data_IF_087023770373
#
_entry.id   IF_087023770373
#
_cell.length_a   1.000
_cell.length_b   1.000
_cell.length_c   1.000
_cell.angle_alpha   90.00
_cell.angle_beta   90.00
_cell.angle_gamma   90.00
#
_symmetry.space_group_name_H-M   'P 1'
#
loop_
_entity.id
_entity.type
_entity.pdbx_description
1 polymer ?
#
# COMPACT_ATOMS: atom_id res chain seq x y z
N UNK A 1 -7.92 16.48 -14.64
CA UNK A 1 -7.16 17.45 -13.87
C UNK A 1 -6.28 16.70 -13.24
N UNK A 2 -5.18 16.67 -14.02
CA UNK A 2 -3.89 15.66 -13.90
C UNK A 2 -2.82 16.61 -13.62
N UNK A 3 -2.31 16.36 -11.99
CA UNK A 3 -0.94 16.86 -11.47
C UNK A 3 0.32 16.78 -12.39
N UNK A 4 0.86 17.65 -12.12
CA UNK A 4 2.73 17.38 -12.26
C UNK A 4 3.51 17.95 -11.24
N UNK A 5 3.69 17.96 -9.85
CA UNK A 5 4.20 18.29 -9.07
C UNK A 5 5.72 17.19 -9.80
N UNK A 6 5.57 16.14 -10.79
CA UNK A 6 6.70 15.47 -10.76
C UNK A 6 7.42 16.11 -12.56
N UNK A 7 8.60 16.44 -12.49
CA UNK A 7 8.95 16.73 -13.86
C UNK A 7 8.77 16.15 -14.91
N UNK A 8 8.45 16.81 -16.07
CA UNK A 8 8.53 16.33 -17.11
C UNK A 8 9.79 15.89 -17.87
N UNK A 9 9.67 14.92 -18.73
CA UNK A 9 11.17 14.39 -18.77
C UNK A 9 11.48 15.48 -20.14
N UNK A 10 13.04 15.72 -19.52
CA UNK A 10 13.75 16.52 -20.11
C UNK A 10 14.11 16.27 -21.93
N UNK A 11 14.41 14.97 -22.25
CA UNK A 11 14.69 14.59 -23.65
C UNK A 11 13.79 14.07 -24.29
N UNK A 12 14.10 14.68 -25.78
CA UNK A 12 12.50 14.63 -26.53
C UNK A 12 12.66 13.39 -26.66
N UNK A 13 13.20 12.29 -26.86
CA UNK A 13 13.29 10.71 -26.79
C UNK A 13 12.07 10.26 -25.72
N UNK A 14 12.84 10.51 -24.91
CA UNK A 14 11.63 10.05 -23.65
C UNK A 14 10.23 10.92 -23.75
N UNK A 15 10.13 11.96 -23.98
CA UNK A 15 8.59 12.75 -24.18
C UNK A 15 8.08 12.28 -25.42
N UNK A 16 8.81 11.63 -26.31
CA UNK A 16 7.58 10.08 -27.37
C UNK A 16 7.22 9.20 -26.72
N UNK A 17 8.65 8.56 -25.89
CA UNK A 17 7.60 7.73 -24.95
C UNK A 17 6.74 7.79 -24.19
N UNK A 18 6.61 9.14 -23.57
CA UNK A 18 5.48 9.11 -22.53
C UNK A 18 4.51 9.36 -23.42
N UNK A 19 4.32 9.81 -24.42
CA UNK A 19 3.23 9.96 -25.40
C UNK A 19 2.54 8.84 -25.66
N UNK A 20 3.42 8.04 -26.21
CA UNK A 20 3.23 6.16 -26.66
C UNK A 20 2.68 5.81 -25.22
N UNK A 21 3.44 5.93 -23.82
CA UNK A 21 3.13 5.04 -23.02
C UNK A 21 1.73 5.71 -22.12
N UNK A 22 1.23 6.65 -22.60
CA UNK A 22 0.17 7.45 -21.81
C UNK A 22 -1.13 6.78 -22.90
N UNK A 23 -0.91 6.60 -24.53
CA UNK A 23 -2.00 5.96 -25.20
C UNK A 23 -1.78 4.79 -24.75
N UNK A 24 -0.99 3.88 -24.64
CA UNK A 24 -1.17 2.89 -24.14
C UNK A 24 -1.91 2.20 -22.96
N UNK A 25 -1.54 3.26 -21.86
CA UNK A 25 -2.57 3.36 -20.40
C UNK A 25 -3.86 3.27 -20.75
N UNK A 26 -3.99 4.46 -21.44
CA UNK A 26 -5.47 4.82 -22.03
C UNK A 26 -6.24 3.77 -22.50
N UNK A 27 -5.79 3.06 -23.08
CA UNK A 27 -6.47 2.06 -23.73
C UNK A 27 -6.24 0.85 -23.16
N UNK A 28 -5.29 0.06 -22.08
CA UNK A 28 -5.57 -0.44 -21.16
C UNK A 28 -6.76 -0.30 -20.22
N UNK A 29 -6.40 0.97 -19.49
CA UNK A 29 -7.83 1.55 -18.41
C UNK A 29 -9.07 1.31 -19.64
N UNK A 30 -8.94 1.73 -20.60
CA UNK A 30 -10.77 1.84 -21.47
C UNK A 30 -11.17 0.06 -21.35
N UNK A 31 -10.19 -0.61 -21.27
CA UNK A 31 -10.56 -2.00 -21.85
C UNK A 31 -11.17 -2.47 -19.76
N UNK A 32 -10.46 -2.10 -19.23
CA UNK A 32 -10.71 -2.33 -17.44
C UNK A 32 -12.10 -1.79 -17.50
N UNK A 33 -12.66 -0.47 -17.67
CA UNK A 33 -13.77 0.11 -17.54
C UNK A 33 -14.78 -0.61 -18.59
N UNK A 34 -14.71 -1.32 -19.55
CA UNK A 34 -15.49 -2.33 -20.62
C UNK A 34 -15.65 -3.34 -19.89
N UNK A 35 -16.84 -3.61 -19.27
CA UNK A 35 -17.43 -4.83 -18.94
C UNK A 35 -18.57 -5.75 -19.22
N UNK A 36 -18.32 -4.78 -21.07
CA UNK A 36 -19.44 -5.69 -21.95
C UNK A 36 -18.61 -6.56 -22.68
N UNK A 37 -17.67 -6.67 -23.14
CA UNK A 37 -16.93 -7.67 -23.68
C UNK A 37 -15.94 -8.53 -23.02
N UNK A 38 -15.76 -9.82 -23.20
CA UNK A 38 -14.47 -10.55 -22.34
C UNK A 38 -13.54 -10.30 -23.00
N UNK A 39 -12.30 -10.37 -22.36
CA UNK A 39 -10.79 -9.72 -22.28
C UNK A 39 -10.21 -11.02 -23.16
N UNK A 40 -9.81 -11.02 -24.11
CA UNK A 40 -9.61 -11.56 -24.81
C UNK A 40 -7.58 -11.51 -24.72
N UNK A 41 -7.04 -12.38 -24.70
CA UNK A 41 -5.74 -13.22 -24.47
C UNK A 41 -4.66 -12.08 -25.26
N UNK A 42 -4.97 -12.06 -26.89
CA UNK A 42 -4.39 -11.58 -27.90
C UNK A 42 -4.61 -10.08 -27.58
N UNK A 43 -5.71 -9.42 -27.11
CA UNK A 43 -5.83 -8.36 -27.03
C UNK A 43 -4.89 -7.60 -25.76
N UNK A 44 -4.56 -8.52 -25.09
CA UNK A 44 -3.44 -7.88 -23.89
C UNK A 44 -2.16 -8.17 -24.10
N UNK A 45 -1.79 -8.76 -25.15
CA UNK A 45 -0.55 -9.36 -25.43
C UNK A 45 -0.10 -8.00 -26.62
N UNK A 46 -0.85 -8.07 -27.35
CA UNK A 46 -0.49 -6.56 -27.73
C UNK A 46 0.01 -5.54 -27.11
N UNK A 47 -0.79 -5.18 -26.58
CA UNK A 47 -0.39 -3.86 -25.26
C UNK A 47 0.65 -4.22 -24.80
N UNK A 48 0.98 -5.54 -23.62
CA UNK A 48 1.71 -5.89 -23.25
C UNK A 48 3.40 -5.59 -24.30
N UNK A 49 3.31 -6.33 -25.33
CA UNK A 49 4.37 -6.18 -26.11
C UNK A 49 4.97 -4.82 -26.91
N UNK A 50 3.99 -4.13 -27.13
CA UNK A 50 4.09 -2.45 -27.14
C UNK A 50 4.36 -1.85 -26.36
N UNK A 51 4.03 -2.34 -24.95
CA UNK A 51 4.90 -1.76 -23.46
C UNK A 51 6.14 -1.91 -23.48
N UNK A 52 6.60 -3.12 -23.72
CA UNK A 52 7.48 -3.80 -23.49
C UNK A 52 9.28 -3.04 -24.42
N UNK A 53 8.31 -2.85 -25.55
CA UNK A 53 9.14 -1.92 -26.48
C UNK A 53 9.55 -0.65 -26.28
N UNK A 54 8.27 -0.08 -25.38
CA UNK A 54 8.66 1.16 -25.18
C UNK A 54 9.68 1.49 -24.21
N UNK A 55 9.60 0.57 -23.50
CA UNK A 55 10.46 0.51 -22.39
C UNK A 55 11.79 -0.21 -22.78
N UNK A 56 12.35 -1.08 -23.47
CA UNK A 56 13.75 -1.14 -23.73
C UNK A 56 13.88 -0.01 -24.90
N UNK A 57 13.54 0.71 -25.45
CA UNK A 57 13.72 1.96 -26.02
C UNK A 57 13.82 3.01 -24.99
N UNK A 58 13.43 3.62 -24.12
CA UNK A 58 13.73 3.51 -22.75
C UNK A 58 14.96 4.04 -22.14
N UNK A 59 15.51 2.90 -21.93
CA UNK A 59 16.70 2.00 -21.51
C UNK A 59 17.57 2.28 -22.29
N UNK A 60 17.37 2.17 -23.44
CA UNK A 60 18.49 2.52 -24.48
C UNK A 60 18.86 3.99 -24.63
N UNK A 61 17.37 4.67 -24.69
CA UNK A 61 17.83 6.31 -24.12
C UNK A 61 18.55 6.58 -22.65
N UNK A 62 18.26 5.89 -21.50
CA UNK A 62 18.74 6.17 -20.55
C UNK A 62 20.59 5.64 -20.63
N UNK A 63 20.52 4.61 -21.15
CA UNK A 63 22.23 4.22 -21.33
C UNK A 63 23.04 3.71 -20.14
N UNK A 64 22.58 3.20 -19.27
CA UNK A 64 22.94 3.21 -17.87
C UNK A 64 23.13 4.68 -17.24
N UNK A 65 22.69 5.64 -17.31
CA UNK A 65 22.68 6.85 -16.48
C UNK A 65 21.76 6.78 -15.52
N UNK A 66 22.23 7.33 -14.22
CA UNK A 66 20.80 7.24 -13.34
C UNK A 66 20.23 8.61 -13.44
N UNK A 67 19.19 8.43 -14.43
CA UNK A 67 17.89 9.41 -14.52
C UNK A 67 17.44 9.71 -13.59
N UNK A 68 17.29 10.67 -12.90
CA UNK A 68 16.37 11.25 -11.78
C UNK A 68 14.55 10.75 -12.45
N UNK A 69 14.02 9.83 -11.55
CA UNK A 69 12.68 9.22 -11.44
C UNK A 69 11.59 10.72 -12.31
N UNK A 70 11.09 10.43 -13.40
CA UNK A 70 10.42 11.59 -14.30
C UNK A 70 8.80 11.20 -14.58
N UNK A 71 7.78 11.67 -15.37
CA UNK A 71 6.95 11.62 -15.47
C UNK A 71 6.68 10.02 -16.08
N UNK A 72 7.93 9.87 -17.33
CA UNK A 72 7.85 8.73 -18.21
C UNK A 72 7.81 7.27 -17.11
N UNK A 73 8.54 7.18 -16.08
CA UNK A 73 8.29 6.18 -14.69
C UNK A 73 6.94 5.86 -14.38
N UNK A 74 6.57 7.15 -13.90
CA UNK A 74 4.98 6.51 -13.35
C UNK A 74 4.19 6.33 -14.32
N UNK A 75 4.15 6.29 -15.73
CA UNK A 75 3.24 5.80 -16.53
C UNK A 75 3.66 4.85 -17.03
N UNK A 76 4.66 4.06 -17.37
CA UNK A 76 5.32 3.03 -17.16
C UNK A 76 4.99 1.69 -15.91
N UNK A 77 5.02 2.69 -14.56
CA UNK A 77 4.42 1.63 -13.79
C UNK A 77 3.11 1.74 -13.62
N UNK A 78 2.05 2.64 -13.96
CA UNK A 78 0.85 2.61 -14.12
C UNK A 78 0.36 1.34 -15.42
N UNK A 79 1.26 1.54 -16.21
CA UNK A 79 0.58 0.31 -17.67
C UNK A 79 1.07 -0.72 -16.92
N UNK A 80 2.16 -1.23 -16.58
CA UNK A 80 2.44 -2.44 -15.67
C UNK A 80 1.83 -2.98 -14.59
N UNK A 81 0.89 -1.68 -13.88
CA UNK A 81 0.24 -2.68 -12.87
C UNK A 81 -1.34 -3.00 -13.50
N UNK A 82 -1.44 -1.94 -14.67
CA UNK A 82 -2.71 -2.57 -15.51
C UNK A 82 -2.77 -4.05 -16.26
N UNK A 83 -1.13 -4.39 -16.52
CA UNK A 83 -1.17 -5.69 -17.36
C UNK A 83 -1.13 -6.64 -16.41
N UNK A 84 -0.43 -6.49 -15.40
CA UNK A 84 -0.08 -7.26 -13.98
C UNK A 84 -1.94 -7.42 -14.01
N UNK A 85 -2.81 -6.63 -14.17
CA UNK A 85 -4.19 -6.99 -13.43
C UNK A 85 -5.05 -7.54 -14.70
N UNK A 86 -4.69 -7.81 -15.72
CA UNK A 86 -5.17 -8.24 -17.37
C UNK A 86 -4.82 -9.64 -17.09
N UNK A 87 -3.44 -9.57 -17.00
CA UNK A 87 -2.69 -11.16 -16.68
C UNK A 87 -3.40 -12.34 -15.92
N UNK A 88 -3.77 -11.60 -14.63
CA UNK A 88 -4.70 -12.06 -13.91
C UNK A 88 -5.94 -12.10 -14.36
N UNK A 89 -6.64 -11.83 -14.69
CA UNK A 89 -7.69 -11.62 -15.34
C UNK A 89 -7.69 -12.65 -16.48
N UNK A 90 -6.58 -12.87 -17.54
CA UNK A 90 -6.88 -13.83 -18.27
C UNK A 90 -6.43 -15.65 -17.37
N UNK A 91 -6.38 -15.47 -16.25
CA UNK A 91 -5.43 -16.83 -15.43
C UNK A 91 -4.50 -16.90 -15.94
N UNK A 92 -3.61 -16.06 -16.36
CA UNK A 92 -1.97 -16.17 -16.43
C UNK A 92 -1.08 -15.86 -15.22
N UNK A 93 -1.90 -15.91 -13.74
CA UNK A 93 -1.16 -16.00 -12.70
C UNK A 93 0.35 -16.05 -12.16
N UNK A 94 0.94 -17.12 -13.04
CA UNK A 94 2.08 -17.66 -12.96
C UNK A 94 3.12 -17.11 -13.33
N UNK A 95 2.73 -15.89 -14.50
CA UNK A 95 3.60 -15.20 -14.98
C UNK A 95 4.34 -13.99 -14.26
N UNK A 96 5.89 -13.78 -15.21
CA UNK A 96 6.21 -12.52 -14.24
C UNK A 96 5.21 -11.31 -14.61
N UNK A 97 4.89 -10.78 -15.53
CA UNK A 97 3.63 -9.48 -15.46
C UNK A 97 2.48 -9.33 -14.69
N UNK A 98 2.21 -10.59 -13.69
CA UNK A 98 0.76 -11.00 -12.99
C UNK A 98 1.59 -10.28 -11.16
N UNK A 99 2.76 -10.81 -11.63
CA UNK A 99 3.64 -10.70 -10.10
C UNK A 99 4.12 -8.42 -10.22
N UNK A 100 3.64 -8.21 -10.78
CA UNK A 100 4.03 -6.63 -11.15
C UNK A 100 3.35 -5.89 -10.05
N UNK A 101 1.95 -6.07 -9.83
CA UNK A 101 1.72 -5.16 -8.77
C UNK A 101 1.80 -5.08 -7.70
N UNK A 102 1.70 -6.61 -7.13
CA UNK A 102 1.99 -6.71 -5.49
C UNK A 102 3.74 -6.15 -5.56
N UNK A 103 4.35 -6.48 -6.51
CA UNK A 103 5.21 -5.85 -5.96
C UNK A 103 5.65 -4.42 -6.23
N UNK A 104 4.85 -4.09 -6.66
CA UNK A 104 5.42 -2.34 -6.54
C UNK A 104 4.36 -1.69 -5.45
N UNK A 105 3.43 -2.63 -4.71
CA UNK A 105 2.75 -2.54 -3.33
C UNK A 105 3.61 -2.74 -2.58
N UNK A 106 4.33 -3.98 -2.25
CA UNK A 106 5.52 -4.28 -1.24
C UNK A 106 6.79 -3.17 -1.45
N UNK A 107 7.04 -2.39 -2.28
CA UNK A 107 7.62 -1.20 -2.65
C UNK A 107 7.45 -0.09 -1.63
N UNK A 108 6.31 0.40 -2.45
CA UNK A 108 5.51 1.42 -1.23
C UNK A 108 5.11 1.24 -0.21
N UNK A 109 4.58 0.32 0.40
CA UNK A 109 4.85 -0.61 1.80
C UNK A 109 6.06 -0.60 2.12
N UNK A 110 7.17 -0.95 1.88
CA UNK A 110 8.93 -0.75 2.54
C UNK A 110 8.95 1.13 2.84
N UNK A 111 8.72 1.90 1.40
CA UNK A 111 9.14 3.04 1.70
C UNK A 111 8.19 3.59 2.79
N UNK A 112 6.78 3.94 3.09
CA UNK A 112 6.63 4.04 4.38
C UNK A 112 6.36 3.14 5.65
N UNK A 113 6.96 2.00 5.83
CA UNK A 113 7.45 2.07 7.06
C UNK A 113 9.07 2.44 7.27
N UNK A 114 9.67 2.47 6.25
CA UNK A 114 10.71 3.14 6.31
C UNK A 114 10.40 5.06 6.87
N UNK A 115 9.56 5.63 6.76
CA UNK A 115 8.86 7.00 6.69
C UNK A 115 8.45 6.99 7.89
N UNK A 116 7.79 5.76 8.18
CA UNK A 116 6.42 5.73 9.25
C UNK A 116 7.75 5.55 10.76
N UNK A 117 8.03 4.81 10.63
CA UNK A 117 9.30 4.09 11.41
C UNK A 117 8.22 2.78 12.66
N UNK A 118 7.26 2.74 11.79
CA UNK A 118 5.77 1.88 12.89
C UNK A 118 5.93 0.87 12.46
N UNK A 119 6.39 -0.12 12.35
CA UNK A 119 6.87 -1.80 11.69
C UNK A 119 7.32 -2.53 13.18
N UNK A 120 6.72 -3.73 12.92
CA UNK A 120 7.02 -4.97 14.00
C UNK A 120 7.74 -6.28 12.87
N UNK A 121 7.96 -6.96 13.74
CA UNK A 121 9.16 -8.45 12.74
C UNK A 121 7.81 -9.03 12.07
N UNK A 122 7.03 -9.24 12.56
CA UNK A 122 5.77 -10.24 11.59
C UNK A 122 5.22 -9.65 10.13
N UNK A 123 5.48 -8.09 10.57
CA UNK A 123 4.89 -7.44 8.99
C UNK A 123 6.26 -7.66 8.14
N UNK A 124 7.40 -7.14 8.33
CA UNK A 124 8.72 -7.53 7.84
C UNK A 124 9.16 -8.90 7.23
N UNK A 125 8.02 -10.40 8.24
CA UNK A 125 8.28 -11.80 7.64
C UNK A 125 7.38 -12.08 6.74
N UNK A 126 6.18 -11.04 7.06
CA UNK A 126 4.99 -12.02 6.00
C UNK A 126 5.35 -10.97 4.15
N UNK A 127 6.16 -9.79 4.61
CA UNK A 127 6.54 -9.12 3.40
C UNK A 127 7.64 -9.70 2.28
N UNK A 128 8.16 -10.77 3.08
CA UNK A 128 9.84 -11.08 3.03
C UNK A 128 9.05 -12.60 2.19
N UNK A 129 8.02 -13.14 3.00
CA UNK A 129 7.44 -14.48 2.36
C UNK A 129 6.79 -14.06 0.77
N UNK A 130 6.51 -13.23 0.77
CA UNK A 130 5.35 -12.14 -0.45
C UNK A 130 6.48 -12.14 -1.37
N UNK A 131 7.58 -11.40 -0.84
CA UNK A 131 9.08 -11.42 -2.50
C UNK A 131 9.85 -13.01 -2.59
N UNK A 132 9.51 -13.59 -1.71
CA UNK A 132 10.08 -14.76 -2.12
C UNK A 132 9.22 -15.68 -3.24
N UNK A 133 7.51 -15.87 -2.83
CA UNK A 133 6.64 -16.02 -3.51
C UNK A 133 7.25 -15.64 -5.15
N UNK A 134 7.13 -14.41 -5.34
CA UNK A 134 7.02 -13.23 -6.14
C UNK A 134 8.31 -13.44 -6.82
N UNK A 135 9.71 -13.94 -6.64
CA UNK A 135 10.72 -14.52 -6.50
C UNK A 135 10.88 -15.69 -7.65
N UNK A 136 9.88 -16.78 -7.37
CA UNK A 136 9.53 -18.17 -7.85
C UNK A 136 8.79 -17.72 -8.89
N UNK A 137 7.63 -17.12 -9.28
CA UNK A 137 6.72 -16.53 -10.40
C UNK A 137 7.67 -15.92 -11.29
N UNK A 138 8.82 -15.30 -10.70
CA UNK A 138 9.47 -14.41 -11.91
C UNK A 138 10.68 -15.47 -12.24
N UNK A 139 11.20 -16.55 -11.55
CA UNK A 139 12.40 -17.72 -12.09
C UNK A 139 11.63 -18.59 -12.47
N UNK A 140 10.48 -18.96 -12.51
CA UNK A 140 9.85 -20.01 -13.51
C UNK A 140 9.25 -19.66 -14.40
N UNK A 141 8.96 -18.62 -14.46
CA UNK A 141 8.74 -17.45 -16.01
C UNK A 141 9.71 -17.46 -16.75
N UNK A 142 10.74 -17.50 -16.96
CA UNK A 142 12.27 -17.55 -17.33
C UNK A 142 12.42 -18.55 -17.96
N UNK A 143 12.19 -20.29 -17.76
CA UNK A 143 12.07 -21.09 -18.23
C UNK A 143 11.29 -21.01 -19.44
N UNK A 144 10.10 -20.68 -19.37
CA UNK A 144 9.73 -20.13 -20.96
C UNK A 144 10.32 -19.27 -21.35
N UNK A 145 10.25 -19.67 -22.81
CA UNK A 145 10.97 -18.66 -23.96
C UNK A 145 10.40 -17.10 -24.24
N UNK A 146 9.56 -16.76 -23.31
CA UNK A 146 8.86 -15.66 -23.54
C UNK A 146 9.19 -14.38 -22.59
N UNK A 147 9.82 -13.26 -23.01
CA UNK A 147 10.58 -12.45 -22.15
C UNK A 147 11.41 -11.94 -21.48
N UNK A 148 12.75 -12.72 -21.37
CA UNK A 148 13.74 -12.52 -20.91
C UNK A 148 13.76 -10.87 -20.34
N UNK A 149 13.29 -9.58 -20.83
CA UNK A 149 13.65 -8.53 -20.33
C UNK A 149 12.70 -7.92 -18.85
N UNK A 150 11.65 -8.08 -19.01
CA UNK A 150 10.66 -8.23 -17.65
C UNK A 150 10.80 -8.70 -16.70
N UNK A 151 11.02 -10.10 -16.72
CA UNK A 151 12.27 -11.04 -15.70
C UNK A 151 13.56 -9.90 -15.01
N UNK A 152 14.18 -9.75 -15.72
CA UNK A 152 15.52 -9.05 -15.52
C UNK A 152 15.03 -7.95 -14.50
N UNK A 153 13.98 -6.90 -14.95
CA UNK A 153 13.78 -5.99 -14.31
C UNK A 153 12.72 -5.65 -13.16
N UNK A 154 11.83 -7.09 -13.08
CA UNK A 154 11.14 -7.70 -12.01
C UNK A 154 12.22 -8.06 -11.08
N UNK A 155 13.44 -9.02 -11.50
CA UNK A 155 13.80 -9.44 -10.77
C UNK A 155 15.06 -8.48 -9.61
N UNK A 156 15.16 -7.51 -10.34
CA UNK A 156 16.19 -5.93 -10.17
C UNK A 156 15.22 -5.18 -8.87
N UNK A 157 13.92 -4.97 -9.27
CA UNK A 157 13.01 -4.55 -8.99
C UNK A 157 12.51 -5.39 -6.72
N UNK A 158 12.37 -6.34 -7.12
CA UNK A 158 12.42 -7.40 -5.79
C UNK A 158 13.59 -7.41 -5.31
N UNK A 159 14.76 -7.25 -5.90
CA UNK A 159 16.21 -7.10 -5.01
C UNK A 159 16.24 -6.04 -4.16
N UNK A 160 15.70 -4.82 -4.78
CA UNK A 160 15.37 -3.56 -4.22
C UNK A 160 14.92 -3.24 -2.88
N UNK A 161 13.45 -4.30 -3.15
CA UNK A 161 13.17 -4.44 -2.19
C UNK A 161 13.64 -5.19 -0.93
N UNK A 162 14.11 -6.41 -1.35
CA UNK A 162 14.68 -7.12 -0.10
C UNK A 162 15.98 -6.25 0.49
N UNK A 163 16.12 -5.36 -0.42
CA UNK A 163 17.80 -4.89 0.22
C UNK A 163 17.32 -3.45 1.34
N UNK A 164 15.80 -3.04 1.21
CA UNK A 164 15.37 -2.17 1.85
C UNK A 164 14.66 -3.14 3.36
N UNK A 165 13.86 -4.27 3.13
CA UNK A 165 13.42 -4.79 3.68
C UNK A 165 14.48 -5.31 4.71
N UNK A 166 15.83 -5.37 4.37
CA UNK A 166 17.15 -6.39 5.09
C UNK A 166 17.21 -4.45 6.20
N UNK A 167 17.42 -3.53 5.15
CA UNK A 167 17.69 -2.40 6.53
C UNK A 167 16.56 -2.01 7.70
N UNK A 168 15.66 -2.01 7.44
CA UNK A 168 14.53 -2.56 8.41
C UNK A 168 14.58 -3.18 9.58
N UNK A 169 14.56 -4.76 8.72
CA UNK A 169 15.44 -5.75 9.66
C UNK A 169 16.65 -5.30 10.64
N UNK A 170 17.61 -5.04 9.80
CA UNK A 170 18.58 -4.46 11.02
C UNK A 170 18.19 -3.66 12.22
N UNK A 171 17.59 -2.23 11.40
CA UNK A 171 16.91 -1.34 12.54
C UNK A 171 16.28 -1.98 13.85
N UNK A 172 15.54 -3.56 13.28
CA UNK A 172 14.90 -4.01 14.63
C UNK A 172 15.96 -4.83 15.35
N UNK A 173 16.38 -5.09 14.81
CA UNK A 173 17.81 -6.21 15.58
C UNK A 173 18.72 -5.29 15.95
N UNK A 174 19.04 -4.07 16.12
CA UNK A 174 19.67 -3.06 17.17
C UNK A 174 18.76 -2.82 18.29
N UNK A 175 17.59 -2.87 18.35
CA UNK A 175 16.52 -3.05 19.69
C UNK A 175 17.07 -3.98 20.44
N UNK A 176 17.74 -3.91 21.78
CA UNK A 176 18.62 -4.95 22.22
C UNK A 176 16.92 -6.51 22.81
N UNK A 177 17.19 -7.48 22.68
CA UNK A 177 16.18 -8.57 22.81
C UNK A 177 14.96 -8.31 23.94
N UNK A 178 15.28 -8.23 25.05
CA UNK A 178 14.32 -7.45 26.19
C UNK A 178 13.13 -6.98 25.81
N UNK A 179 13.61 -5.22 24.99
CA UNK A 179 12.65 -4.52 24.40
C UNK A 179 11.93 -4.86 23.30
N UNK A 180 12.30 -5.79 22.51
CA UNK A 180 11.66 -6.02 21.54
C UNK A 180 9.79 -6.41 21.52
N UNK A 181 9.47 -7.23 22.68
CA UNK A 181 8.07 -7.91 22.59
C UNK A 181 7.50 -6.36 23.52
N UNK A 182 7.96 -5.91 24.11
CA UNK A 182 7.70 -3.94 24.52
C UNK A 182 7.74 -2.59 23.07
N UNK A 183 8.42 -3.04 22.05
CA UNK A 183 8.45 -2.32 21.22
C UNK A 183 7.16 -2.69 20.36
N UNK A 184 7.20 -4.26 20.00
CA UNK A 184 5.97 -4.79 19.53
C UNK A 184 4.47 -4.46 20.39
N UNK A 185 4.60 -4.27 21.20
CA UNK A 185 3.11 -3.73 21.93
C UNK A 185 3.54 -2.42 21.70
N UNK A 186 3.65 -1.61 21.71
CA UNK A 186 3.60 0.04 21.76
C UNK A 186 3.09 0.09 20.21
N UNK A 187 3.72 0.02 19.22
CA UNK A 187 3.18 -0.48 17.80
C UNK A 187 2.01 -0.94 17.17
N UNK A 188 1.63 -2.39 17.73
CA UNK A 188 0.22 -2.14 18.73
C UNK A 188 -0.96 -1.52 18.69
N UNK A 189 0.02 -1.11 20.12
CA UNK A 189 -0.84 0.46 20.70
C UNK A 189 -1.25 1.15 19.98
N UNK A 190 -0.18 1.70 19.13
CA UNK A 190 -0.98 2.97 18.27
C UNK A 190 -1.25 2.37 16.84
N UNK A 191 -1.29 1.70 16.49
CA UNK A 191 -2.46 1.31 14.78
C UNK A 191 -3.19 1.09 15.71
N UNK A 192 -3.41 0.28 16.75
CA UNK A 192 -5.03 0.40 17.41
C UNK A 192 -5.83 1.99 17.83
N UNK A 193 -4.89 2.92 18.23
CA UNK A 193 -5.71 4.41 18.80
C UNK A 193 -5.75 4.90 17.13
N UNK A 194 -4.54 4.67 16.35
CA UNK A 194 -5.09 5.44 14.72
C UNK A 194 -5.94 4.87 14.31
N UNK A 195 -6.46 3.78 14.40
CA UNK A 195 -7.60 2.85 13.99
C UNK A 195 -8.56 3.06 14.51
N UNK A 196 -8.88 3.40 15.83
CA UNK A 196 -9.85 4.36 16.52
C UNK A 196 -10.27 5.73 16.20
N UNK A 197 -9.73 6.23 15.99
CA UNK A 197 -9.91 7.81 15.49
C UNK A 197 -9.73 8.15 14.66
N UNK A 198 -10.56 6.86 13.27
CA UNK A 198 -10.88 6.98 12.32
C UNK A 198 -12.06 6.81 12.32
N UNK A 199 -12.91 5.83 13.24
CA UNK A 199 -13.89 5.52 13.25
C UNK A 199 -15.06 6.41 14.20
N UNK A 200 -16.47 6.61 13.51
CA UNK A 200 -17.66 7.23 14.24
C UNK A 200 -18.25 7.12 15.05
N UNK A 201 -17.77 5.87 15.73
CA UNK A 201 -18.46 5.04 17.03
C UNK A 201 -17.32 4.47 17.72
N UNK A 202 -17.19 4.82 18.99
CA UNK A 202 -16.43 3.63 19.44
C UNK A 202 -16.64 3.88 21.12
N UNK A 203 -15.98 2.96 21.89
CA UNK A 203 -15.80 2.15 22.92
C UNK A 203 -15.20 3.14 24.12
N UNK A 204 -15.50 4.06 24.94
CA UNK A 204 -14.44 4.79 25.35
C UNK A 204 -13.73 3.61 26.41
N UNK A 205 -14.20 2.47 26.83
CA UNK A 205 -13.02 1.38 27.25
C UNK A 205 -12.22 0.75 26.98
N UNK A 206 -11.94 0.96 25.34
CA UNK A 206 -10.79 0.70 24.56
C UNK A 206 -9.91 1.60 24.74
N UNK A 207 -10.00 2.54 24.67
CA UNK A 207 -9.44 3.84 24.68
C UNK A 207 -8.66 3.59 26.07
N UNK A 208 -9.17 3.65 27.26
CA UNK A 208 -8.82 3.42 28.55
C UNK A 208 -7.90 1.85 28.64
N UNK A 209 -8.10 1.17 28.17
CA UNK A 209 -7.53 -0.31 28.16
C UNK A 209 -6.27 -0.09 27.52
N UNK A 210 -6.10 0.78 26.33
CA UNK A 210 -5.21 1.04 25.91
C UNK A 210 -4.04 2.21 26.64
N UNK A 211 -4.85 3.04 27.31
CA UNK A 211 -3.52 3.90 28.02
C UNK A 211 -3.43 2.84 29.47
N UNK A 212 -3.91 2.11 29.58
CA UNK A 212 -3.42 1.47 31.13
C UNK A 212 -2.19 0.83 30.59
N UNK A 213 -1.83 0.33 29.17
CA UNK A 213 -0.95 -0.82 29.07
C UNK A 213 0.02 0.31 28.62
N UNK A 214 -0.35 1.62 28.30
CA UNK A 214 0.43 2.87 28.06
C UNK A 214 1.42 3.21 29.65
N UNK A 215 0.55 3.44 30.25
CA UNK A 215 1.24 3.25 31.67
C UNK A 215 1.92 2.22 32.59
N UNK A 216 1.14 0.89 32.07
CA UNK A 216 1.96 0.18 32.83
C UNK A 216 3.50 -0.19 32.17
N UNK A 217 3.24 0.15 30.83
CA UNK A 217 5.10 -0.08 30.17
C UNK A 217 5.90 1.52 30.52
N UNK A 218 5.15 2.35 30.69
CA UNK A 218 5.83 3.75 31.21
C UNK A 218 6.03 3.33 32.12
N UNK A 219 5.46 3.15 33.22
CA UNK A 219 6.18 2.87 34.42
C UNK A 219 7.35 1.14 35.12
N UNK A 220 7.78 1.11 33.98
CA UNK A 220 8.98 -0.03 33.46
C UNK A 220 10.22 0.85 33.00
N UNK A 221 10.06 2.55 32.95
CA UNK A 221 11.03 3.24 33.04
C UNK A 221 11.94 3.68 34.03
N UNK A 222 13.31 3.79 34.23
CA UNK A 222 13.74 4.15 35.09
C UNK A 222 14.52 5.61 34.54
N UNK A 223 14.63 6.73 35.15
CA UNK A 223 14.94 8.02 34.21
C UNK A 223 14.75 8.28 32.61
N UNK A 224 13.29 7.90 32.19
CA UNK A 224 12.84 8.05 31.21
C UNK A 224 13.46 6.77 30.15
N UNK A 225 14.46 6.19 30.48
CA UNK A 225 14.88 5.28 29.78
C UNK A 225 14.88 3.76 30.48
N UNK A 226 14.67 2.60 29.21
CA UNK A 226 14.85 1.56 29.54
C UNK A 226 15.86 0.95 30.26
N UNK A 227 15.99 -0.17 31.22
CA UNK A 227 17.30 -0.36 31.49
C UNK A 227 17.22 -1.96 32.09
N UNK A 228 18.73 -2.60 31.86
CA UNK A 228 18.53 -4.25 32.18
C UNK A 228 18.96 -4.48 34.50
N UNK A 229 18.56 -5.58 34.14
CA UNK A 229 18.81 -5.87 35.94
C UNK A 229 20.14 -5.21 36.55
N UNK A 230 20.75 -5.07 35.82
CA UNK A 230 22.21 -4.23 36.20
C UNK A 230 22.22 -3.21 36.05
N UNK A 231 21.36 -1.89 36.15
CA UNK A 231 20.86 -0.67 35.96
C UNK A 231 21.41 -0.18 34.44
N UNK A 232 22.09 -1.37 33.48
CA UNK A 232 22.57 -0.55 32.27
C UNK A 232 21.32 -0.35 30.99
N UNK A 233 21.29 0.87 30.77
CA UNK A 233 20.78 1.40 29.41
C UNK A 233 20.45 0.16 28.43
N UNK A 234 19.50 -0.56 28.01
CA UNK A 234 19.07 -1.16 26.71
C UNK A 234 19.62 -0.52 25.81
N UNK A 235 20.13 -0.83 24.59
CA UNK A 235 20.25 -0.52 23.26
C UNK A 235 18.67 -0.89 22.76
N UNK A 236 18.76 0.79 21.99
CA UNK A 236 17.50 0.99 21.42
C UNK A 236 16.50 1.51 22.58
N UNK A 237 16.77 1.65 23.83
CA UNK A 237 16.01 2.20 24.89
C UNK A 237 15.28 4.12 23.94
N UNK A 238 16.28 4.70 23.58
CA UNK A 238 15.52 5.89 23.26
C UNK A 238 14.40 6.17 22.55
N UNK A 239 14.70 4.61 21.12
CA UNK A 239 13.61 4.89 20.22
C UNK A 239 12.31 4.00 20.61
N UNK A 240 12.46 3.53 21.63
CA UNK A 240 10.91 2.68 22.43
C UNK A 240 10.79 3.52 22.90
N UNK A 241 11.33 4.95 24.01
CA UNK A 241 11.12 5.83 24.29
C UNK A 241 10.15 7.56 23.39
N UNK A 242 11.17 7.13 22.30
CA UNK A 242 10.43 8.44 21.64
C UNK A 242 8.50 7.56 21.08
N UNK A 243 9.07 6.06 20.69
CA UNK A 243 7.28 5.29 20.62
C UNK A 243 6.27 5.58 21.18
N UNK A 244 6.70 5.36 22.85
CA UNK A 244 5.85 6.05 23.60
C UNK A 244 5.07 7.18 23.70
N UNK A 245 6.33 8.11 24.02
CA UNK A 245 6.35 9.55 23.95
C UNK A 245 5.66 10.11 22.33
N UNK A 246 4.92 9.52 21.86
CA UNK A 246 4.35 9.81 20.29
C UNK A 246 3.32 10.16 20.46
N UNK A 247 2.95 11.80 20.25
CA UNK A 247 1.86 11.98 20.91
C UNK A 247 1.45 13.47 19.47
N UNK A 248 0.53 13.85 19.38
CA UNK A 248 0.19 15.06 18.23
C UNK A 248 -0.69 15.79 18.12
N UNK A 249 -1.27 17.09 17.94
CA UNK A 249 -2.29 17.65 17.63
C UNK A 249 -2.30 17.30 15.67
N UNK A 250 -3.64 17.35 15.70
CA UNK A 250 -3.54 17.28 14.26
C UNK A 250 -4.03 18.94 13.60
N UNK A 251 -3.19 19.10 12.64
CA UNK A 251 -3.38 20.51 11.83
C UNK A 251 -4.51 20.35 10.88
N UNK A 252 -4.95 21.48 11.44
CA UNK A 252 -6.05 21.92 10.30
C UNK A 252 -6.48 21.51 9.45
N UNK A 253 -5.08 22.04 9.17
CA UNK A 253 -4.34 22.53 6.94
C UNK A 253 -4.60 21.25 6.49
N UNK A 254 -4.04 19.81 7.23
CA UNK A 254 -4.19 19.27 6.55
C UNK A 254 -5.77 17.86 6.68
N UNK A 255 -6.91 18.70 7.03
CA UNK A 255 -8.26 17.77 7.35
C UNK A 255 -8.91 17.37 6.12
N UNK A 256 -8.67 18.48 5.19
CA UNK A 256 -9.15 17.76 3.93
C UNK A 256 -8.57 16.43 3.14
N UNK A 257 -6.88 16.24 3.26
CA UNK A 257 -6.31 15.01 2.83
C UNK A 257 -6.97 13.73 3.80
N UNK A 258 -6.62 14.44 5.70
CA UNK A 258 -6.72 12.82 6.39
C UNK A 258 -8.43 12.60 6.03
N UNK A 259 -9.51 13.30 5.88
CA UNK A 259 -10.73 12.82 5.95
C UNK A 259 -11.30 12.19 4.44
N UNK A 260 -10.28 12.58 3.56
CA UNK A 260 -10.51 11.56 1.95
C UNK A 260 -9.74 10.27 2.61
N UNK A 261 -8.68 10.58 3.03
CA UNK A 261 -7.64 8.61 3.58
C UNK A 261 -9.10 8.30 4.35
N UNK A 262 -9.32 8.52 5.49
CA UNK A 262 -10.09 7.99 6.36
C UNK A 262 -11.50 7.46 5.54
N UNK A 263 -12.21 8.34 4.40
CA UNK A 263 -12.74 7.50 3.48
C UNK A 263 -12.52 6.40 2.95
N UNK A 264 -11.38 6.13 2.39
CA UNK A 264 -10.41 4.91 1.83
C UNK A 264 -10.36 4.39 2.58
N UNK A 265 -9.93 4.37 3.65
CA UNK A 265 -9.54 3.12 5.25
C UNK A 265 -10.78 2.39 5.25
N UNK A 266 -11.89 3.04 5.48
CA UNK A 266 -13.01 2.97 6.27
C UNK A 266 -14.04 1.91 4.67
N UNK A 267 -13.99 2.06 3.63
CA UNK A 267 -14.25 1.19 2.57
C UNK A 267 -13.35 0.22 2.49
N UNK A 268 -12.00 0.08 2.78
CA UNK A 268 -11.17 -1.12 2.60
C UNK A 268 -11.62 -1.84 3.85
N UNK A 269 -11.32 -1.42 5.07
CA UNK A 269 -11.67 -2.29 6.65
C UNK A 269 -13.18 -2.67 6.37
N UNK A 270 -13.75 -2.47 5.20
CA UNK A 270 -15.36 -2.68 5.49
C UNK A 270 -15.30 -3.88 4.21
N UNK A 271 -14.58 -4.15 3.12
CA UNK A 271 -14.28 -5.10 2.26
C UNK A 271 -13.49 -6.21 3.14
N UNK A 272 -12.51 -5.78 4.05
CA UNK A 272 -11.84 -7.05 5.40
C UNK A 272 -12.80 -8.03 5.61
N UNK A 273 -13.77 -6.88 6.38
CA UNK A 273 -14.53 -7.71 7.21
C UNK A 273 -15.76 -8.67 6.83
N UNK A 274 -16.21 -7.69 5.51
CA UNK A 274 -17.10 -8.66 4.60
C UNK A 274 -16.63 -9.77 3.73
N UNK A 275 -14.96 -10.09 3.51
CA UNK A 275 -14.97 -11.41 2.89
C UNK A 275 -15.34 -11.78 1.73
N UNK A 276 -15.72 -10.54 0.75
CA UNK A 276 -16.70 -10.83 0.13
C UNK A 276 -16.08 -11.45 -1.24
N UNK A 277 -16.97 -12.63 -1.18
CA UNK A 277 -16.82 -13.94 -2.49
C UNK A 277 -16.83 -13.06 -3.52
N UNK A 278 -16.97 -11.79 -3.51
CA UNK A 278 -17.05 -10.81 -5.31
C UNK A 278 -15.47 -9.70 -5.08
N UNK A 279 -14.66 -9.87 -4.45
CA UNK A 279 -13.64 -8.92 -4.29
C UNK A 279 -12.80 -9.37 -5.28
N UNK A 280 -12.42 -8.46 -6.34
CA UNK A 280 -11.40 -8.76 -7.35
C UNK A 280 -10.36 -7.84 -7.46
N UNK A 281 -9.18 -7.90 -7.77
CA UNK A 281 -8.12 -7.46 -7.98
C UNK A 281 -8.17 -6.63 -8.85
N UNK A 282 -9.10 -6.20 -9.74
CA UNK A 282 -9.85 -5.08 -10.36
C UNK A 282 -10.26 -3.39 -9.53
N UNK A 283 -11.42 -4.43 -8.93
CA UNK A 283 -11.57 -3.50 -7.28
C UNK A 283 -10.33 -2.65 -6.75
N UNK A 284 -9.63 -3.52 -5.83
CA UNK A 284 -8.15 -3.15 -5.05
C UNK A 284 -7.23 -2.26 -6.04
N UNK A 285 -7.17 -2.10 -7.81
CA UNK A 285 -6.43 -1.46 -8.20
C UNK A 285 -6.65 0.16 -8.28
N UNK A 286 -8.39 0.05 -8.15
CA UNK A 286 -9.10 1.16 -7.93
C UNK A 286 -8.48 2.48 -6.79
N UNK A 287 -8.38 1.48 -5.67
CA UNK A 287 -8.11 2.52 -3.92
C UNK A 287 -6.72 2.25 -4.07
N UNK A 288 -5.81 1.28 -4.91
CA UNK A 288 -4.08 1.42 -4.94
C UNK A 288 -3.87 2.93 -5.95
N UNK A 289 -4.29 3.40 -7.29
CA UNK A 289 -4.88 4.30 -8.13
C UNK A 289 -4.58 5.87 -6.94
N UNK A 290 -5.90 5.59 -6.01
CA UNK A 290 -6.00 6.67 -5.12
C UNK A 290 -5.22 7.48 -4.54
N UNK A 291 -4.82 6.05 -3.43
CA UNK A 291 -3.26 6.00 -2.89
C UNK A 291 -2.48 6.35 -3.63
N UNK A 292 -2.06 6.02 -4.88
CA UNK A 292 -0.52 6.28 -5.62
C UNK A 292 -0.48 7.94 -5.80
N UNK A 293 -2.16 8.39 -6.10
CA UNK A 293 -2.25 9.54 -6.42
C UNK A 293 -2.10 10.78 -5.02
N UNK A 294 -2.21 10.15 -3.93
CA UNK A 294 -2.05 10.70 -2.74
C UNK A 294 -0.78 11.48 -2.58
N UNK A 295 -0.40 10.16 -2.56
CA UNK A 295 1.24 9.69 -2.58
C UNK A 295 2.15 10.53 -3.26
N UNK A 296 1.71 10.52 -4.63
CA UNK A 296 2.13 11.44 -5.65
C UNK A 296 2.53 12.98 -5.68
N UNK A 297 1.45 13.00 -4.53
CA UNK A 297 1.42 14.89 -4.48
C UNK A 297 2.04 15.14 -3.63
N UNK A 298 3.38 14.38 -2.76
CA UNK A 298 4.07 14.58 -1.66
C UNK A 298 5.41 15.19 -2.67
N UNK A 299 6.54 16.20 -1.96
CA UNK A 299 7.51 16.36 -2.52
C UNK A 299 8.53 15.93 -1.37
N UNK A 300 9.93 15.25 -2.35
CA UNK A 300 10.92 14.57 -0.99
C UNK A 300 10.37 14.40 0.53
N UNK A 301 9.16 13.52 0.06
CA UNK A 301 8.41 13.19 1.25
C UNK A 301 7.46 13.69 2.06
N UNK A 302 7.53 14.84 1.78
CA UNK A 302 6.63 15.89 2.99
C UNK A 302 5.47 16.58 2.17
N UNK A 303 4.20 16.47 2.45
CA UNK A 303 3.35 17.69 2.19
C UNK A 303 3.59 18.40 1.80
N UNK A 304 3.19 19.60 1.32
CA UNK A 304 3.42 20.67 0.25
C UNK A 304 1.85 21.65 0.87
N UNK A 305 1.65 22.97 1.09
CA UNK A 305 0.27 23.21 1.36
C UNK A 305 0.27 24.13 -0.82
N UNK A 306 -0.84 24.59 -0.16
CA UNK A 306 -0.67 25.39 -1.92
C UNK A 306 -0.06 26.34 -1.99
N UNK A 307 0.70 27.29 -1.06
CA UNK A 307 1.71 28.00 -1.38
C UNK A 307 3.42 27.26 -1.19
N UNK A 308 3.34 25.77 -1.20
CA UNK A 308 4.71 25.06 -1.72
C UNK A 308 5.44 24.87 -0.59
N UNK A 309 5.11 25.67 0.45
CA UNK A 309 5.89 25.11 1.48
C UNK A 309 5.64 23.94 2.02
N UNK A 310 6.77 23.41 2.14
CA UNK A 310 6.50 21.67 3.29
C UNK A 310 6.01 22.65 4.50
N UNK A 311 5.06 21.35 4.64
CA UNK A 311 4.77 21.24 5.96
C UNK A 311 5.99 21.19 7.10
N UNK A 312 5.96 22.28 8.41
CA UNK A 312 7.27 21.48 9.07
C UNK A 312 7.45 20.34 9.63
N UNK A 313 8.54 19.66 9.39
CA UNK A 313 8.77 18.77 9.74
C UNK A 313 9.50 18.81 11.46
N UNK A 314 8.72 18.21 11.92
CA UNK A 314 9.07 18.17 13.40
C UNK A 314 8.11 18.70 14.22
N UNK A 315 7.36 18.29 15.78
CA UNK A 315 7.88 17.52 16.47
C UNK A 315 6.19 16.61 16.96
N UNK A 316 6.31 15.56 17.51
CA UNK A 316 4.92 14.77 17.98
C UNK A 316 4.77 15.10 19.54
N UNK A 317 3.84 15.75 19.74
CA UNK A 317 3.31 16.41 21.43
C UNK A 317 1.76 16.40 21.11
N UNK A 318 1.35 15.13 22.40
CA UNK A 318 -0.07 15.39 22.67
C UNK A 318 -0.08 15.24 23.83
N UNK A 319 -0.60 16.26 24.65
CA UNK A 319 -1.88 15.87 26.21
C UNK A 319 -2.67 17.02 25.71
N UNK A 320 -4.12 16.85 25.57
CA UNK A 320 -5.06 17.00 25.98
C UNK A 320 -6.06 16.47 25.22
N UNK A 321 -6.55 15.22 26.48
CA UNK A 321 -7.87 14.49 26.29
C UNK A 321 -8.79 14.82 27.45
N UNK A 322 -9.03 15.94 27.91
CA UNK A 322 -10.34 15.78 28.44
C UNK A 322 -11.07 16.90 28.04
N UNK A 323 -10.68 17.97 27.17
CA UNK A 323 -11.41 19.04 26.47
C UNK A 323 -11.93 19.47 25.14
N UNK A 324 -11.57 18.76 24.15
CA UNK A 324 -11.62 19.11 22.85
C UNK A 324 -12.86 18.19 22.22
N UNK A 325 -13.87 18.03 22.62
CA UNK A 325 -15.42 17.70 21.93
C UNK A 325 -16.30 18.52 22.58
N UNK A 326 -16.85 19.38 21.77
CA UNK A 326 -18.25 19.89 21.72
C UNK A 326 -18.87 19.94 20.32
N UNK A 327 -19.90 19.20 20.13
CA UNK A 327 -20.91 18.60 19.01
C UNK A 327 -19.63 18.68 17.88
N UNK A 328 -19.37 17.48 17.83
CA UNK A 328 -18.27 16.22 16.96
C UNK A 328 -17.38 17.51 16.34
N UNK A 329 -17.04 18.70 16.69
CA UNK A 329 -16.07 19.37 15.37
C UNK A 329 -14.93 19.83 16.72
N UNK A 330 -13.61 19.57 16.58
CA UNK A 330 -12.26 20.42 17.41
C UNK A 330 -11.50 22.00 16.97
N UNK A 331 -11.62 22.89 17.81
CA UNK A 331 -11.01 24.25 17.96
C UNK A 331 -10.53 24.37 18.93
N UNK A 332 -9.44 25.15 18.79
CA UNK A 332 -8.33 25.73 19.46
C UNK A 332 -7.63 26.61 18.89
N UNK A 333 -7.51 28.02 18.96
CA UNK A 333 -6.19 28.97 19.42
C UNK A 333 -5.85 29.82 17.98
N UNK A 334 -4.85 30.80 18.58
CA UNK A 334 -3.67 31.67 17.82
C UNK A 334 -2.01 31.65 17.67
N UNK A 335 -1.61 30.03 17.22
CA UNK A 335 -0.46 29.94 17.01
C UNK A 335 -0.30 28.12 16.72
N UNK A 336 0.49 28.18 15.67
CA UNK A 336 0.14 26.40 15.04
C UNK A 336 2.17 26.27 14.06
N UNK A 337 2.53 25.25 14.52
CA UNK A 337 2.98 24.11 13.74
C UNK A 337 3.25 22.66 14.29
N UNK A 338 2.57 21.63 13.93
CA UNK A 338 3.14 20.19 14.11
C UNK A 338 1.99 19.12 13.77
N UNK A 339 2.49 18.67 12.25
CA UNK A 339 1.37 17.17 12.04
C UNK A 339 1.16 16.84 10.41
N UNK A 340 2.29 16.66 10.19
CA UNK A 340 2.16 15.47 8.76
C UNK A 340 1.87 13.73 9.08
N UNK A 341 2.57 13.75 10.12
CA UNK A 341 2.68 12.34 11.01
C UNK A 341 1.40 11.37 10.56
N UNK A 342 0.68 11.61 10.92
CA UNK A 342 -0.88 11.31 11.24
C UNK A 342 -1.27 11.03 9.75
N UNK A 343 -1.62 11.77 9.01
CA UNK A 343 -1.38 11.83 7.48
C UNK A 343 -0.85 10.38 6.56
N UNK A 344 0.45 10.81 6.74
CA UNK A 344 1.65 9.88 6.48
C UNK A 344 1.14 8.05 7.29
N UNK A 345 0.88 8.45 8.44
CA UNK A 345 0.11 6.94 8.88
C UNK A 345 -1.00 6.47 8.87
N UNK A 346 -1.83 7.18 8.31
CA UNK A 346 -2.98 6.60 7.78
C UNK A 346 -2.69 6.22 6.73
N UNK A 347 -2.23 6.82 5.57
CA UNK A 347 -2.09 6.13 4.34
C UNK A 347 -1.02 5.56 4.27
N UNK A 348 0.06 4.92 5.18
CA UNK A 348 0.49 3.78 5.20
C UNK A 348 -0.45 2.58 5.45
N UNK A 349 -1.05 2.74 6.54
CA UNK A 349 -2.32 1.70 7.37
C UNK A 349 -3.56 1.61 5.75
N UNK A 350 -3.46 2.71 4.88
CA UNK A 350 -4.53 2.51 4.05
C UNK A 350 -3.88 1.19 2.86
N UNK A 351 -2.34 1.48 2.64
CA UNK A 351 -1.83 0.92 1.72
C UNK A 351 -1.55 -0.63 2.53
N UNK A 352 -1.55 -0.80 3.78
CA UNK A 352 -1.39 -2.06 4.68
C UNK A 352 -2.93 -2.85 4.00
N UNK A 353 -3.78 -2.29 4.12
CA UNK A 353 -4.98 -2.63 4.26
C UNK A 353 -5.65 -3.03 2.96
N UNK A 354 -4.85 -2.17 1.91
CA UNK A 354 -4.94 -3.06 -0.02
C UNK A 354 -3.94 -4.21 0.16
N UNK A 355 -3.02 -4.15 0.77
CA UNK A 355 -1.98 -5.10 0.36
C UNK A 355 -2.52 -6.36 1.18
N UNK A 356 -3.25 -6.45 2.65
CA UNK A 356 -3.76 -7.44 2.73
C UNK A 356 -4.81 -8.12 2.10
N UNK A 357 -5.60 -7.18 1.62
CA UNK A 357 -6.67 -7.80 0.97
C UNK A 357 -6.08 -8.39 -0.40
N UNK A 358 -5.08 -7.87 -1.23
CA UNK A 358 -4.72 -8.49 -2.36
C UNK A 358 -4.20 -9.91 -1.96
N UNK A 359 -3.62 -10.34 -0.69
CA UNK A 359 -2.83 -11.57 -0.29
C UNK A 359 -4.61 -12.62 -0.60
N UNK A 360 -4.89 -12.26 0.37
CA UNK A 360 -6.48 -12.48 0.40
C UNK A 360 -7.13 -13.11 -0.99
N UNK A 361 -7.72 -12.54 -1.92
CA UNK A 361 -7.79 -12.33 -3.50
C UNK A 361 -6.73 -13.24 -3.91
N UNK A 362 -5.61 -13.00 -4.29
CA UNK A 362 -4.60 -14.24 -5.15
C UNK A 362 -4.82 -15.94 -4.16
N UNK A 363 -4.75 -15.29 -2.68
CA UNK A 363 -4.85 -16.98 -2.31
C UNK A 363 -6.11 -17.87 -2.72
N UNK A 364 -6.95 -17.00 -2.68
CA UNK A 364 -8.78 -17.58 -3.21
C UNK A 364 -8.05 -18.34 -4.67
N UNK A 365 -7.25 -17.08 -5.61
CA UNK A 365 -7.26 -17.30 -7.09
C UNK A 365 -6.21 -18.86 -7.40
N UNK A 366 -5.57 -19.36 -6.37
CA UNK A 366 -4.30 -20.37 -6.38
C UNK A 366 -5.41 -21.82 -5.67
N UNK A 367 -6.04 -21.34 -4.89
CA UNK A 367 -7.44 -22.81 -4.72
C UNK A 367 -7.94 -23.20 -6.01
N UNK A 368 -7.73 -24.69 -6.30
CA UNK A 368 -8.86 -25.06 -7.48
C UNK A 368 -10.02 -25.06 -7.25
N UNK A 369 -10.16 -24.49 -8.18
CA UNK A 369 -11.97 -23.61 -7.98
C UNK A 369 -12.98 -24.80 -8.09
N UNK A 370 -13.58 -24.68 -7.13
CA UNK A 370 -15.17 -25.23 -7.09
C UNK A 370 -15.98 -24.49 -8.42
N UNK A 371 -16.45 -25.70 -8.96
CA UNK A 371 -17.31 -24.69 -10.21
C UNK A 371 -18.08 -23.67 -9.81
N UNK A 372 -18.72 -22.92 -10.77
CA UNK A 372 -19.23 -22.10 -10.15
C UNK A 372 -21.13 -23.03 -10.02
N UNK A 373 -21.60 -22.71 -9.24
CA UNK A 373 -22.80 -23.49 -8.88
C UNK A 373 -23.62 -22.98 -10.43
N UNK A 374 -24.01 -24.31 -11.52
CA UNK A 374 -25.32 -24.13 -12.59
C UNK A 374 -26.20 -23.61 -11.99
N UNK A 375 -26.53 -22.25 -12.43
CA UNK A 375 -28.05 -22.01 -12.23
C UNK A 375 -28.97 -22.84 -12.89
N UNK A 376 -29.92 -23.61 -11.96
CA UNK A 376 -30.84 -24.61 -12.09
C UNK A 376 -32.08 -23.47 -12.47
N UNK A 377 -32.01 -22.97 -13.09
CA UNK A 377 -33.49 -22.66 -13.96
C UNK A 377 -34.23 -23.41 -13.81
N UNK A 378 -35.57 -23.50 -13.36
CA UNK A 378 -36.73 -24.46 -12.97
C UNK A 378 -37.19 -24.91 -15.10
N UNK A 379 -36.81 -26.08 -15.31
CA UNK A 379 -37.33 -26.03 -16.66
C UNK A 379 -39.19 -26.11 -16.32
N UNK A 380 -40.27 -25.22 -16.72
CA UNK A 380 -41.27 -25.73 -16.89
C UNK A 380 -41.63 -26.93 -17.96
N UNK A 381 -42.02 -27.81 -17.15
CA UNK A 381 -42.69 -28.79 -17.72
C UNK A 381 -43.78 -28.13 -18.91
N UNK A 382 -44.11 -28.80 -20.23
CA UNK A 382 -45.38 -28.46 -21.03
C UNK A 382 -46.67 -29.61 -20.59
N UNK A 383 -47.77 -29.24 -20.64
CA UNK A 383 -48.67 -30.09 -19.68
C UNK A 383 -48.74 -31.14 -20.61
N UNK A 384 -48.75 -32.67 -20.19
CA UNK A 384 -49.23 -33.87 -20.39
C UNK A 384 -50.48 -33.58 -21.36
N UNK A 385 -50.83 -34.11 -22.81
CA UNK A 385 -51.72 -34.54 -23.62
C UNK A 385 -52.10 -36.03 -23.42
N UNK A 386 -52.90 -36.05 -22.48
CA UNK A 386 -53.34 -38.01 -22.68
C UNK A 386 -53.77 -38.07 -24.17
N UNK A 387 -53.18 -39.73 -24.92
CA UNK A 387 -53.85 -40.03 -25.94
C UNK A 387 -54.88 -40.64 -25.67
N UNK A 388 -55.96 -41.07 -26.36
CA UNK A 388 -57.55 -41.67 -26.71
C UNK A 388 -57.13 -43.27 -26.35
N UNK A 389 -57.83 -44.02 -25.97
CA UNK A 389 -58.31 -45.09 -26.26
C UNK A 389 -56.97 -46.19 -24.97
#
# INVERSE_FOLDING_TARGET
MDTPKIPAPKDEGEKEILENMINIRDQLQLRKLDRSTYVRTQDVMVLYDRTIDQVKRLNEIRHGKAAEENRVDRVVDSCFQLLSLFFMTIGRNNEAPAAYALTSTIRRLLDHLTEADLFSAKDLESMSHTLDHLSEIVHNASNNKSAPFLETLLANRISRCRASLNNLQQKLEEIAEPLRPTAETLVSILRQMAGINTRSKFNPKEIHKLRSQLDEISAKRVDGKFVDENNKVLNGSDKVSELLDRNGEFPEKWMPLYKILVGIRNELDKLSLTQAWSLRETDLYDYQRQLDKIDESRVDGNWVDDEGQPAELYVQRLNSLDDMRVDGKFMVGDDVPEGQAAVTELLAECFDLNYELRLAVESESESPSAKPAEDKSPVTQPPDVKPDT
#
